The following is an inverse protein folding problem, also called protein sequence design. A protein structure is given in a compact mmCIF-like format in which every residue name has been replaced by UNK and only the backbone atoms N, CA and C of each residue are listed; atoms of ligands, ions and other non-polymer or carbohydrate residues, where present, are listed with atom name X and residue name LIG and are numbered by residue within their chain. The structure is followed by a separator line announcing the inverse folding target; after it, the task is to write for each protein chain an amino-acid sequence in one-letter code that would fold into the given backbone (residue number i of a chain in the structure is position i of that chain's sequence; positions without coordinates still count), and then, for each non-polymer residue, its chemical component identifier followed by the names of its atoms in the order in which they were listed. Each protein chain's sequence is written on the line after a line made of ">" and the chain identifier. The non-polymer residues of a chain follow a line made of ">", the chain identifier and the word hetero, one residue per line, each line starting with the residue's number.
data_IF_337334456333
#
_entry.id   IF_337334456333
#
_cell.length_a   1.000
_cell.length_b   1.000
_cell.length_c   1.000
_cell.angle_alpha   90.00
_cell.angle_beta   90.00
_cell.angle_gamma   90.00
#
_symmetry.space_group_name_H-M   'P 1'
#
loop_
_entity.id
_entity.type
_entity.pdbx_description
1 polymer ?
#
# COMPACT_ATOMS: atom_id res chain seq x y z
N UNK A 1 19.56 -0.62 -7.65
CA UNK A 1 19.17 -1.00 -6.20
C UNK A 1 17.79 -0.79 -5.48
N UNK A 2 17.23 0.75 -6.03
CA UNK A 2 16.44 0.92 -4.89
C UNK A 2 14.69 0.13 -5.08
N UNK A 3 14.61 -1.17 -5.78
CA UNK A 3 13.10 -1.69 -6.21
C UNK A 3 13.01 -2.32 -4.68
N UNK A 4 14.20 -2.58 -4.35
CA UNK A 4 13.73 -4.07 -2.82
C UNK A 4 13.62 -3.10 -1.82
N UNK A 5 14.07 -1.93 -1.75
CA UNK A 5 13.48 -0.52 -0.43
C UNK A 5 12.26 -0.37 -0.49
N UNK A 6 11.10 -0.41 -1.68
CA UNK A 6 9.52 -0.04 -0.92
C UNK A 6 8.92 -1.20 -1.19
N UNK A 7 9.34 -2.54 -0.94
CA UNK A 7 8.52 -3.76 -0.67
C UNK A 7 8.31 -3.73 0.54
N UNK A 8 8.79 -3.41 1.53
CA UNK A 8 8.70 -3.37 3.36
C UNK A 8 7.44 -2.68 3.75
N UNK A 9 8.03 -1.68 2.61
CA UNK A 9 6.78 -0.20 2.92
C UNK A 9 5.13 -0.16 2.57
N UNK A 10 5.46 -0.61 1.30
CA UNK A 10 4.28 -1.29 0.51
C UNK A 10 3.43 -2.21 1.27
N UNK A 11 4.02 -3.19 2.12
CA UNK A 11 3.54 -4.96 2.98
C UNK A 11 3.24 -3.93 4.26
N UNK A 12 3.67 -3.01 4.91
CA UNK A 12 3.55 -2.54 6.19
C UNK A 12 2.16 -1.76 5.71
N UNK A 13 2.13 -0.96 4.89
CA UNK A 13 0.83 0.09 4.59
C UNK A 13 -0.46 -0.84 4.01
N UNK A 14 0.06 -2.22 3.23
CA UNK A 14 -1.39 -2.84 3.22
C UNK A 14 -1.81 -3.56 4.53
N UNK A 15 -1.14 -4.09 5.66
CA UNK A 15 -1.24 -4.37 6.69
C UNK A 15 -2.47 -3.21 7.68
N UNK A 16 -1.70 -2.33 7.39
CA UNK A 16 -2.17 -0.98 8.32
C UNK A 16 -3.19 -0.82 7.45
N UNK A 17 -3.96 -0.28 6.59
CA UNK A 17 -4.93 -0.52 5.71
C UNK A 17 -5.88 -1.87 6.40
N UNK A 18 -5.62 -3.00 6.33
CA UNK A 18 -6.47 -4.02 6.48
C UNK A 18 -6.83 -3.74 8.08
N UNK A 19 -5.94 -3.45 9.15
CA UNK A 19 -6.23 -2.98 10.45
C UNK A 19 -7.29 -1.84 10.31
N UNK A 20 -7.38 -0.73 9.68
CA UNK A 20 -8.16 0.39 9.83
C UNK A 20 -9.48 -0.21 9.33
N UNK A 21 -9.93 -1.02 8.40
CA UNK A 21 -10.85 -2.05 7.94
C UNK A 21 -11.73 -2.79 8.96
N UNK A 22 -10.56 -3.77 9.87
CA UNK A 22 -11.26 -4.44 11.02
C UNK A 22 -11.28 -3.63 12.21
N UNK A 23 -10.83 -2.61 12.08
CA UNK A 23 -11.02 -1.72 13.20
C UNK A 23 -12.50 -0.98 13.09
N UNK A 24 -13.06 -0.56 12.13
CA UNK A 24 -13.93 0.06 11.44
C UNK A 24 -15.55 -0.29 11.91
N UNK A 25 -15.46 -1.97 11.70
CA UNK A 25 -16.73 -2.72 12.51
C UNK A 25 -16.89 -2.32 13.77
N UNK A 26 -16.31 -2.16 14.62
CA UNK A 26 -16.95 -1.88 15.61
C UNK A 26 -17.24 -0.54 16.31
N UNK A 27 -17.01 0.47 15.48
CA UNK A 27 -17.03 1.86 15.60
C UNK A 27 -18.39 2.83 15.24
N UNK A 28 -18.48 4.00 15.46
CA UNK A 28 -19.60 4.46 14.97
C UNK A 28 -19.21 5.07 13.58
N UNK A 29 -20.35 5.14 12.92
CA UNK A 29 -20.63 5.89 11.56
C UNK A 29 -19.58 6.86 11.04
N UNK A 30 -19.75 7.38 12.06
CA UNK A 30 -18.10 9.05 11.79
C UNK A 30 -16.92 8.03 11.66
N UNK A 31 -16.72 7.32 13.32
CA UNK A 31 -15.15 6.74 13.10
C UNK A 31 -15.02 5.92 12.19
N UNK A 32 -15.98 4.95 11.50
CA UNK A 32 -16.28 3.87 10.59
C UNK A 32 -15.26 4.34 9.74
N UNK A 33 -16.66 5.52 8.49
CA UNK A 33 -16.20 6.47 8.03
C UNK A 33 -14.65 7.31 7.40
N UNK A 34 -13.80 7.63 8.47
CA UNK A 34 -12.80 7.76 8.85
C UNK A 34 -11.69 6.76 8.55
N UNK A 35 -11.89 5.64 9.20
CA UNK A 35 -11.09 5.13 9.04
C UNK A 35 -11.06 4.24 7.82
N UNK A 36 -12.16 3.60 7.24
CA UNK A 36 -12.35 3.53 5.64
C UNK A 36 -11.10 4.79 4.84
N UNK A 37 -11.61 5.59 5.33
CA UNK A 37 -10.95 6.28 4.17
C UNK A 37 -9.39 6.56 4.78
N UNK A 38 -9.04 6.57 5.48
CA UNK A 38 -7.52 6.00 5.62
C UNK A 38 -6.81 4.99 5.24
N UNK A 39 -7.93 3.54 5.35
CA UNK A 39 -7.61 1.87 5.04
C UNK A 39 -7.50 2.55 3.22
N UNK A 40 -8.35 3.07 2.78
CA UNK A 40 -8.23 3.44 0.97
C UNK A 40 -7.11 4.29 0.69
N UNK A 41 -6.51 5.26 1.54
CA UNK A 41 -5.37 6.03 1.48
C UNK A 41 -4.27 5.69 1.17
N UNK A 42 -4.19 4.78 2.77
CA UNK A 42 -2.73 4.05 2.64
C UNK A 42 -2.82 2.32 1.56
N UNK A 43 -3.98 1.98 1.27
CA UNK A 43 -3.74 1.09 -0.07
C UNK A 43 -3.55 1.81 -0.83
N UNK A 44 -4.26 2.73 -1.55
CA UNK A 44 -3.71 3.67 -2.85
C UNK A 44 -2.38 4.00 -2.88
N UNK A 45 -1.71 3.95 -1.72
CA UNK A 45 -0.21 4.33 -1.70
C UNK A 45 0.70 2.92 -1.62
N UNK A 46 0.06 1.95 -0.91
CA UNK A 46 0.87 1.15 -1.50
C UNK A 46 0.94 0.16 -2.86
N UNK A 47 -0.32 0.47 -3.30
CA UNK A 47 -0.17 -0.10 -4.63
C UNK A 47 0.57 1.01 -6.02
N UNK A 48 0.63 2.50 -5.24
CA UNK A 48 1.65 3.11 -6.79
C UNK A 48 3.18 2.59 -5.97
N UNK A 49 3.37 2.10 -4.98
CA UNK A 49 4.59 1.54 -4.51
C UNK A 49 4.79 0.48 -5.35
N UNK A 50 4.22 -0.53 -5.20
CA UNK A 50 4.31 -1.81 -5.79
C UNK A 50 4.53 -1.54 -7.27
N UNK A 51 3.82 -0.85 -7.78
CA UNK A 51 3.29 -0.49 -9.41
C UNK A 51 4.90 0.35 -10.08
N UNK A 52 5.52 0.94 -8.83
CA UNK A 52 6.87 2.23 -9.34
C UNK A 52 7.83 0.96 -9.36
N UNK A 53 7.83 -0.04 -7.93
CA UNK A 53 8.33 -1.09 -7.91
C UNK A 53 8.79 -2.46 -9.58
N UNK A 54 7.56 -2.78 -9.25
CA UNK A 54 7.18 -3.41 -11.10
C UNK A 54 7.45 -2.88 -12.32
N UNK A 55 7.77 -1.35 -12.56
CA UNK A 55 7.91 -0.91 -13.60
C UNK A 55 9.53 -0.56 -13.43
N UNK A 56 10.20 -0.29 -12.61
CA UNK A 56 11.54 -0.09 -12.25
C UNK A 56 12.60 -1.79 -12.45
N UNK A 57 12.01 -3.07 -12.26
CA UNK A 57 12.04 -3.96 -12.43
C UNK A 57 12.47 -4.44 -13.82
N UNK A 58 11.12 -3.92 -14.32
CA UNK A 58 10.86 -4.43 -15.96
C UNK A 58 11.95 -3.61 -16.96
N UNK A 59 12.06 -2.10 -16.17
CA UNK A 59 13.28 -1.59 -16.91
C UNK A 59 14.92 -1.48 -16.63
N UNK A 60 15.01 -2.35 -15.90
CA UNK A 60 16.30 -3.08 -14.90
C UNK A 60 16.17 -4.42 -16.12
N UNK A 61 15.20 -5.31 -16.50
CA UNK A 61 15.17 -6.29 -17.13
C UNK A 61 15.70 -6.04 -18.73
N UNK A 62 14.94 -4.80 -19.38
CA UNK A 62 14.89 -4.55 -20.54
C UNK A 62 16.57 -3.70 -20.79
N UNK A 63 16.99 -3.30 -19.88
CA UNK A 63 18.46 -2.46 -20.04
C UNK A 63 19.71 -3.75 -20.15
N UNK A 64 19.15 -5.13 -19.47
CA UNK A 64 20.80 -5.99 -19.00
C UNK A 64 20.44 -7.15 -20.75
N UNK A 65 19.12 -6.81 -21.22
CA UNK A 65 18.72 -7.71 -22.41
C UNK A 65 19.54 -6.88 -23.61
#
# INVERSE_FOLDING_TARGET
>A
MQVASVMPSAVKLYQSSISHLKQSVGETPVEAARLQLQSAQESAIASKLLQVADENDRRLIDMVA
#
